data_IF_308944709808
#
_entry.id   IF_308944709808
#
_cell.length_a   1.000
_cell.length_b   1.000
_cell.length_c   1.000
_cell.angle_alpha   90.00
_cell.angle_beta   90.00
_cell.angle_gamma   90.00
#
_symmetry.space_group_name_H-M   'P 1'
#
loop_
_entity.id
_entity.type
_entity.pdbx_description
1 polymer ?
#
# COMPACT_ATOMS: atom_id res chain seq x y z
N UNK A 1 3.40 4.65 -16.63
CA UNK A 1 3.96 3.35 -15.73
C UNK A 1 4.93 3.86 -14.65
N UNK A 2 4.91 4.32 -13.86
CA UNK A 2 5.61 4.68 -12.37
C UNK A 2 6.23 3.87 -11.94
N UNK A 3 7.46 3.42 -12.59
CA UNK A 3 8.06 2.62 -11.31
C UNK A 3 8.67 3.18 -9.98
N UNK A 4 7.84 2.60 -9.25
CA UNK A 4 7.95 2.69 -7.64
C UNK A 4 9.31 2.03 -7.22
N UNK A 5 10.31 2.95 -6.40
CA UNK A 5 11.40 2.49 -5.68
C UNK A 5 11.70 2.79 -4.23
N UNK A 6 11.92 1.87 -3.63
CA UNK A 6 11.88 1.43 -2.23
C UNK A 6 12.47 2.88 -1.49
N UNK A 7 12.84 3.74 -2.25
CA UNK A 7 13.07 4.96 -1.46
C UNK A 7 11.64 5.76 -1.62
N UNK A 8 10.95 5.77 -2.41
CA UNK A 8 9.94 6.75 -1.55
C UNK A 8 8.65 5.82 -1.00
N UNK A 9 8.59 4.99 -1.06
CA UNK A 9 8.09 4.12 0.07
C UNK A 9 8.52 4.39 1.31
N UNK A 10 10.23 4.46 1.42
CA UNK A 10 10.42 4.81 3.43
C UNK A 10 10.17 6.43 3.59
N UNK A 11 10.35 7.16 2.46
CA UNK A 11 9.67 9.06 2.82
C UNK A 11 8.17 8.47 2.90
N UNK A 12 7.27 8.01 2.51
CA UNK A 12 6.08 7.88 2.90
C UNK A 12 6.01 7.39 4.27
N UNK A 13 6.24 6.41 4.37
CA UNK A 13 6.24 5.24 6.18
C UNK A 13 7.13 7.05 6.94
N UNK A 14 8.34 7.63 6.65
CA UNK A 14 8.41 8.69 7.86
C UNK A 14 7.64 9.27 7.79
N UNK A 15 7.08 10.65 7.11
CA UNK A 15 5.81 11.13 6.80
C UNK A 15 4.58 10.62 7.74
N UNK A 16 4.26 9.80 7.37
CA UNK A 16 3.26 9.39 8.44
C UNK A 16 3.32 8.81 10.03
N UNK A 17 4.72 8.49 10.54
CA UNK A 17 4.86 8.09 11.46
C UNK A 17 5.75 9.32 12.13
N UNK A 18 6.49 10.37 11.90
CA UNK A 18 6.66 11.53 11.87
C UNK A 18 6.90 11.54 13.71
N UNK A 19 8.15 10.79 14.41
CA UNK A 19 8.56 11.01 15.89
C UNK A 19 7.97 9.56 16.57
N UNK A 20 7.41 8.49 16.04
CA UNK A 20 7.37 7.71 16.46
C UNK A 20 7.99 6.03 16.05
N UNK A 21 8.49 5.98 15.25
CA UNK A 21 9.82 5.11 14.49
C UNK A 21 10.92 5.20 13.75
N UNK A 22 12.12 4.88 14.04
CA UNK A 22 13.30 5.00 13.30
C UNK A 22 13.33 4.71 12.19
N UNK A 23 12.70 4.96 11.18
CA UNK A 23 12.40 3.66 9.67
C UNK A 23 13.64 3.93 8.97
N UNK A 24 14.69 4.90 9.33
CA UNK A 24 15.96 4.40 8.84
C UNK A 24 16.89 3.41 8.78
N UNK A 25 16.88 2.76 10.20
CA UNK A 25 17.55 1.45 10.48
C UNK A 25 17.02 0.26 10.61
N UNK A 26 15.72 0.05 9.95
CA UNK A 26 14.64 -1.08 10.20
C UNK A 26 15.34 -2.21 8.37
N UNK A 27 15.38 -3.21 9.14
CA UNK A 27 15.40 -3.99 7.97
C UNK A 27 14.40 -4.28 7.02
N UNK A 28 14.56 -4.61 5.83
CA UNK A 28 13.37 -4.07 4.46
C UNK A 28 12.60 -5.47 4.73
N UNK A 29 12.62 -6.53 5.29
CA UNK A 29 11.32 -7.33 5.99
C UNK A 29 10.39 -6.59 7.49
N UNK A 30 11.09 -5.68 8.03
CA UNK A 30 10.23 -5.23 9.03
C UNK A 30 9.51 -3.81 8.55
N UNK A 31 10.17 -3.34 7.72
CA UNK A 31 9.44 -2.65 6.92
C UNK A 31 8.39 -2.72 6.15
N UNK A 32 8.43 -3.87 5.40
CA UNK A 32 7.41 -4.73 4.68
C UNK A 32 6.02 -4.95 5.59
N UNK A 33 6.51 -5.58 6.50
CA UNK A 33 5.46 -5.70 8.00
C UNK A 33 5.11 -4.69 8.42
N UNK A 34 5.58 -3.41 8.83
CA UNK A 34 4.95 -2.29 9.16
C UNK A 34 4.43 -1.29 7.91
N UNK A 35 4.68 -1.32 6.96
CA UNK A 35 3.85 -0.87 5.96
C UNK A 35 2.36 -1.44 5.76
N UNK A 36 2.65 -3.00 5.72
CA UNK A 36 1.47 -3.86 5.77
C UNK A 36 0.61 -3.44 7.23
N UNK A 37 0.78 -3.76 7.93
CA UNK A 37 0.38 -3.20 9.03
C UNK A 37 -0.06 -1.79 9.68
N UNK A 38 0.25 -0.92 8.98
CA UNK A 38 -0.07 0.18 8.50
C UNK A 38 -1.37 0.91 7.87
N UNK A 39 -1.41 -0.04 7.42
CA UNK A 39 -2.88 -0.35 6.16
C UNK A 39 -3.73 -0.98 6.56
N UNK A 40 -3.15 -1.86 7.61
CA UNK A 40 -4.39 -2.89 8.32
C UNK A 40 -5.15 -2.04 9.05
N UNK A 41 -6.57 -1.72 8.71
CA UNK A 41 -7.53 -0.65 9.64
C UNK A 41 -7.74 -1.37 10.39
N UNK A 42 -9.07 -2.69 10.18
CA UNK A 42 -9.03 -3.50 11.11
C UNK A 42 -8.62 -4.75 11.95
N UNK A 43 -6.86 -4.77 11.61
CA UNK A 43 -6.46 -5.40 11.87
C UNK A 43 -6.85 -7.11 12.16
N UNK A 44 -7.65 -7.22 10.38
CA UNK A 44 -7.71 -8.69 10.37
C UNK A 44 -6.33 -9.68 9.85
N UNK A 45 -5.05 -8.89 9.46
CA UNK A 45 -4.07 -9.11 9.12
C UNK A 45 -4.00 -9.35 7.29
N UNK A 46 -5.15 -9.00 6.72
CA UNK A 46 -5.32 -9.00 5.53
C UNK A 46 -5.74 -8.12 4.60
N UNK A 47 -5.39 -7.38 3.60
CA UNK A 47 -5.49 -5.54 3.13
C UNK A 47 -6.83 -6.13 1.81
N UNK A 48 -7.79 -5.21 2.63
CA UNK A 48 -9.39 -5.41 1.29
C UNK A 48 -8.64 -4.27 0.32
N UNK A 49 -9.84 -4.23 -0.90
CA UNK A 49 -9.66 -3.23 -1.54
C UNK A 49 -9.82 -1.17 -1.08
N UNK A 50 -10.06 -1.33 -0.06
CA UNK A 50 -10.52 -0.33 0.60
C UNK A 50 -9.32 -0.15 1.35
N UNK A 51 -8.41 -0.67 2.07
CA UNK A 51 -7.21 -0.33 2.51
C UNK A 51 -6.28 0.08 1.01
N UNK A 52 -6.17 -0.86 0.29
CA UNK A 52 -5.32 -0.68 -0.84
C UNK A 52 -5.97 0.73 -1.67
N UNK A 53 -7.14 1.07 -1.67
CA UNK A 53 -7.43 2.32 -2.29
C UNK A 53 -7.00 3.66 -0.81
N UNK A 54 -7.20 3.55 0.10
CA UNK A 54 -6.74 4.02 0.93
C UNK A 54 -5.12 4.77 0.88
N UNK A 55 -4.67 3.51 0.99
CA UNK A 55 -3.11 3.73 0.44
C UNK A 55 -2.32 4.33 -0.58
N UNK A 56 -3.21 4.49 -1.93
CA UNK A 56 -2.74 4.85 -2.72
C UNK A 56 -3.04 6.02 -2.77
N UNK A 57 -4.56 6.68 -2.30
CA UNK A 57 -5.08 7.84 -2.31
C UNK A 57 -3.97 8.89 -1.13
N UNK A 58 -3.66 7.90 -0.26
CA UNK A 58 -2.66 8.85 0.90
C UNK A 58 -1.35 9.52 0.48
N UNK A 59 -0.67 8.29 -0.84
CA UNK A 59 0.35 9.47 -1.68
C UNK A 59 -0.08 10.34 -2.45
N UNK A 60 -1.57 10.00 -3.57
CA UNK A 60 -1.76 11.58 -3.69
C UNK A 60 -2.60 12.62 -2.92
N UNK A 61 -3.44 12.59 -2.03
CA UNK A 61 -3.25 13.58 -1.43
C UNK A 61 -2.45 14.65 -0.61
N UNK A 62 -1.00 13.91 -0.13
CA UNK A 62 -0.13 14.62 0.23
C UNK A 62 0.29 15.96 -1.09
N UNK A 63 0.37 15.49 -2.03
CA UNK A 63 0.48 16.14 -3.62
C UNK A 63 -0.60 16.99 -4.12
N UNK A 64 -1.87 16.89 -3.43
CA UNK A 64 -3.13 17.31 -4.05
C UNK A 64 -4.23 17.73 -2.95
N UNK A 65 -3.43 18.78 -1.75
CA UNK A 65 -4.15 19.68 -0.83
C UNK A 65 -5.27 20.75 -1.73
N UNK A 66 -4.77 20.80 -2.79
CA UNK A 66 -5.38 22.14 -3.84
C UNK A 66 -6.57 21.14 -5.00
N UNK A 67 -6.53 20.16 -4.69
CA UNK A 67 -7.34 19.57 -5.92
C UNK A 67 -8.13 18.34 -5.68
N UNK A 68 -9.56 18.51 -4.91
CA UNK A 68 -10.05 17.04 -4.52
C UNK A 68 -10.53 16.85 -6.43
N UNK A 69 -10.64 15.37 -6.76
CA UNK A 69 -11.80 14.72 -6.86
C UNK A 69 -12.19 13.49 -6.30
N UNK A 70 -13.14 13.34 -5.88
CA UNK A 70 -14.02 12.30 -5.14
C UNK A 70 -13.69 11.03 -6.74
N UNK A 71 -12.57 10.33 -6.88
CA UNK A 71 -12.06 9.92 -7.64
C UNK A 71 -13.50 8.70 -7.87
N UNK A 72 -14.40 8.52 -9.00
CA UNK A 72 -15.69 7.45 -9.17
C UNK A 72 -15.13 6.38 -8.48
N UNK A 73 -16.55 5.43 -8.30
CA UNK A 73 -16.05 3.99 -7.96
C UNK A 73 -15.22 3.18 -9.17
N UNK A 74 -15.82 3.54 -10.22
CA UNK A 74 -15.51 2.80 -11.71
C UNK A 74 -13.85 3.18 -11.72
N UNK A 75 -13.49 4.56 -11.49
CA UNK A 75 -12.17 4.33 -11.46
C UNK A 75 -11.21 3.81 -10.26
N UNK A 76 -11.79 4.01 -9.09
CA UNK A 76 -10.83 3.05 -8.08
C UNK A 76 -11.13 1.70 -7.93
N UNK A 77 -11.86 1.55 -8.78
CA UNK A 77 -12.07 0.12 -9.34
C UNK A 77 -10.85 -0.07 -10.48
N UNK A 78 -10.71 0.28 -11.37
CA UNK A 78 -9.82 0.19 -12.29
C UNK A 78 -8.40 0.31 -11.88
N UNK A 79 -8.02 0.86 -10.87
CA UNK A 79 -6.65 1.41 -9.93
C UNK A 79 -6.47 -0.51 -9.06
N UNK A 80 -7.71 -0.72 -8.37
CA UNK A 80 -7.84 -1.97 -7.72
C UNK A 80 -7.61 -3.63 -8.43
N UNK A 81 -8.07 -3.42 -8.90
CA UNK A 81 -9.17 -4.51 -9.56
C UNK A 81 -7.83 -5.28 -10.52
N UNK A 82 -6.87 -4.93 -11.24
CA UNK A 82 -5.55 -4.91 -11.46
C UNK A 82 -4.48 -5.63 -10.25
N UNK A 83 -4.73 -4.89 -8.99
CA UNK A 83 -3.28 -5.44 -8.32
C UNK A 83 -4.45 -6.73 -7.46
N UNK A 84 -5.73 -7.04 -7.01
CA UNK A 84 -6.00 -8.26 -6.42
C UNK A 84 -6.46 -9.15 -7.80
N UNK A 85 -6.41 -9.16 -9.05
CA UNK A 85 -6.43 -9.97 -10.27
C UNK A 85 -4.82 -10.56 -9.86
N UNK A 86 -4.02 -10.53 -9.79
CA UNK A 86 -2.44 -10.40 -9.55
C UNK A 86 -1.94 -10.72 -8.54
N UNK A 87 -2.16 -10.17 -7.25
CA UNK A 87 -1.53 -10.58 -5.79
C UNK A 87 -2.49 -11.40 -5.14
N UNK A 88 -3.61 -11.83 -4.99
CA UNK A 88 -5.21 -12.16 -4.75
C UNK A 88 -5.00 -13.28 -4.93
N UNK A 89 -4.60 -14.72 -4.56
CA UNK A 89 -4.58 -15.77 -5.59
C UNK A 89 -5.61 -16.87 -5.28
N UNK A 90 -6.12 -16.57 -3.70
CA UNK A 90 -6.82 -17.98 -3.19
C UNK A 90 -8.57 -17.05 -3.60
N UNK A 91 -8.26 -15.80 -4.36
CA UNK A 91 -9.53 -15.48 -5.23
C UNK A 91 -10.50 -14.78 -3.36
N UNK A 92 -10.08 -14.49 -2.60
CA UNK A 92 -11.39 -14.15 -1.52
C UNK A 92 -11.58 -12.54 -1.29
N UNK A 93 -11.26 -11.95 -1.68
CA UNK A 93 -10.78 -10.88 -2.02
C UNK A 93 -9.77 -9.58 -1.35
N UNK A 94 -9.16 -9.95 -0.91
CA UNK A 94 -8.14 -9.79 0.65
C UNK A 94 -6.73 -10.18 0.21
N UNK A 95 -5.63 -9.32 0.49
CA UNK A 95 -4.32 -10.45 -0.01
C UNK A 95 -3.77 -10.26 1.29
N UNK A 96 -3.32 -11.46 1.79
CA UNK A 96 -2.81 -11.24 3.03
C UNK A 96 -1.15 -11.31 2.89
N UNK A 97 -0.62 -11.40 4.04
CA UNK A 97 1.01 -11.15 4.40
C UNK A 97 1.81 -11.98 3.19
N UNK A 98 1.52 -13.57 3.12
CA UNK A 98 2.14 -14.43 2.05
C UNK A 98 2.15 -13.64 0.87
N UNK A 99 0.78 -13.20 0.25
CA UNK A 99 0.53 -12.78 -0.81
C UNK A 99 1.10 -11.49 -1.23
N UNK A 100 1.02 -10.75 -0.44
CA UNK A 100 1.63 -9.45 0.11
C UNK A 100 3.58 -9.66 -0.58
N UNK A 101 4.26 -10.56 0.63
CA UNK A 101 5.32 -10.47 -0.24
C UNK A 101 5.63 -11.41 -1.38
N UNK A 102 4.75 -12.16 -1.47
CA UNK A 102 4.86 -12.79 -3.19
C UNK A 102 4.91 -11.89 -4.00
N UNK A 103 4.02 -10.71 -4.45
CA UNK A 103 3.72 -10.10 -4.79
C UNK A 103 4.94 -8.91 -4.99
N UNK A 104 5.65 -8.24 -4.12
CA UNK A 104 6.83 -7.71 -4.04
C UNK A 104 8.28 -8.09 -4.39
N UNK A 105 8.31 -9.85 -4.52
CA UNK A 105 9.37 -10.37 -4.76
C UNK A 105 9.14 -10.51 -6.52
N UNK A 106 7.34 -10.28 -6.69
CA UNK A 106 7.37 -10.32 -8.61
C UNK A 106 7.40 -9.01 -8.97
N UNK A 107 7.13 -8.36 -8.67
CA UNK A 107 7.38 -6.41 -8.70
C UNK A 107 8.71 -6.32 -8.88
N UNK A 108 9.74 -6.63 -8.09
CA UNK A 108 11.37 -6.62 -8.49
C UNK A 108 11.55 -5.63 -8.01
N UNK A 109 11.58 -5.17 -6.83
CA UNK A 109 11.80 -4.46 -5.72
C UNK A 109 13.33 -4.55 -5.49
#
# INVERSE_FOLDING_TARGET
MMSRSATDDRHHIGQHMEGVVDIDTMAEDELKFLYFKMHDSDNNSMLDGCELIKSLLHFHVEECKAMGPVFGHDELSLMIDPILSTDDRNLDGFIDYPEFIAAQKSRGF
#
